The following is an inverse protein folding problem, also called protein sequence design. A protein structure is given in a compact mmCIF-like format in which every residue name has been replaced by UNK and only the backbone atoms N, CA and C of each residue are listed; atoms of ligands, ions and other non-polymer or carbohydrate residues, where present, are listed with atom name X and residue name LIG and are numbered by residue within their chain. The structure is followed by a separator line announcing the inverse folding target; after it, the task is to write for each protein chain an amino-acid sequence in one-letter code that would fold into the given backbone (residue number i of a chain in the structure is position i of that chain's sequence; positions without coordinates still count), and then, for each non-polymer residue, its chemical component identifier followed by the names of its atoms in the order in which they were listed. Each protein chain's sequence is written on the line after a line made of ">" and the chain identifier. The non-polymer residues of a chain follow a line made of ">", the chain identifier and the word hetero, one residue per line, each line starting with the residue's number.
data_IF_686822098495
#
_entry.id   IF_686822098495
#
_cell.length_a   1.000
_cell.length_b   1.000
_cell.length_c   1.000
_cell.angle_alpha   90.00
_cell.angle_beta   90.00
_cell.angle_gamma   90.00
#
_symmetry.space_group_name_H-M   'P 1'
#
loop_
_entity.id
_entity.type
_entity.pdbx_description
1 polymer ?
#
# COMPACT_ATOMS: atom_id res chain seq x y z
N UNK A 1 -0.99 -16.29 62.12
CA UNK A 1 -0.40 -14.85 61.57
C UNK A 1 0.98 -14.89 60.71
N UNK A 2 1.68 -16.16 60.91
CA UNK A 2 3.43 -16.29 60.32
C UNK A 2 3.34 -17.34 59.17
N UNK A 3 2.08 -18.11 59.01
CA UNK A 3 1.81 -19.26 57.43
C UNK A 3 1.73 -18.17 56.47
N UNK A 4 1.28 -16.85 56.50
CA UNK A 4 0.48 -15.90 55.43
C UNK A 4 1.28 -15.10 54.69
N UNK A 5 2.56 -14.76 55.78
CA UNK A 5 3.13 -13.85 55.53
C UNK A 5 4.71 -14.85 54.73
N UNK A 6 4.78 -16.38 54.54
CA UNK A 6 5.82 -17.09 53.95
C UNK A 6 5.34 -17.47 52.42
N UNK A 7 3.87 -17.43 52.32
CA UNK A 7 3.00 -17.63 51.17
C UNK A 7 3.51 -16.10 50.29
N UNK A 8 3.21 -15.30 50.70
CA UNK A 8 3.27 -13.93 50.00
C UNK A 8 4.77 -13.55 50.09
N UNK A 9 5.84 -14.42 51.03
CA UNK A 9 7.48 -14.07 50.41
C UNK A 9 7.68 -15.01 49.20
N UNK A 10 7.17 -15.91 49.06
CA UNK A 10 7.39 -17.18 48.14
C UNK A 10 6.75 -16.67 46.81
N UNK A 11 5.57 -15.67 46.74
CA UNK A 11 4.81 -15.40 45.85
C UNK A 11 5.43 -14.33 45.48
N UNK A 12 6.28 -13.54 45.88
CA UNK A 12 6.73 -12.29 45.71
C UNK A 12 8.01 -12.12 44.78
N UNK A 13 8.79 -13.84 45.20
CA UNK A 13 10.14 -14.09 44.79
C UNK A 13 9.75 -14.55 43.28
N UNK A 14 8.95 -15.08 42.87
CA UNK A 14 8.14 -15.97 41.65
C UNK A 14 7.72 -14.95 40.51
N UNK A 15 7.62 -13.51 41.39
CA UNK A 15 7.20 -12.50 40.34
C UNK A 15 8.51 -11.17 40.06
N UNK A 16 9.80 -11.31 41.13
CA UNK A 16 11.03 -11.02 40.71
C UNK A 16 12.37 -11.43 39.62
N UNK A 17 11.58 -12.30 38.67
CA UNK A 17 12.40 -13.27 37.43
C UNK A 17 12.02 -12.95 36.08
N UNK A 18 11.15 -12.01 35.93
CA UNK A 18 10.86 -11.59 34.71
C UNK A 18 12.00 -10.23 34.65
N UNK A 19 13.11 -10.65 34.75
CA UNK A 19 14.55 -9.86 34.21
C UNK A 19 14.19 -9.54 32.98
N UNK A 20 13.78 -8.17 32.78
CA UNK A 20 13.60 -8.00 31.08
C UNK A 20 15.32 -8.19 30.77
N UNK A 21 15.87 -9.49 29.67
CA UNK A 21 16.68 -9.29 28.50
C UNK A 21 17.18 -7.68 28.87
N UNK A 22 18.25 -7.53 29.34
CA UNK A 22 18.76 -6.24 28.87
C UNK A 22 19.51 -6.64 27.81
N UNK A 23 18.55 -6.18 26.97
CA UNK A 23 19.42 -5.90 25.34
C UNK A 23 21.14 -5.71 25.72
N UNK A 24 21.68 -6.61 25.69
CA UNK A 24 22.84 -6.30 25.36
C UNK A 24 23.37 -5.61 24.35
N UNK A 25 23.59 -4.22 24.21
CA UNK A 25 23.88 -3.02 23.15
C UNK A 25 25.45 -3.93 23.71
N UNK A 26 25.66 -4.71 23.07
CA UNK A 26 27.40 -4.63 22.43
C UNK A 26 27.63 -3.24 21.86
N UNK A 27 28.72 -2.70 22.34
CA UNK A 27 29.17 -2.10 22.32
C UNK A 27 30.44 -2.32 21.17
N UNK A 28 29.47 -2.77 19.85
CA UNK A 28 30.39 -3.37 18.74
C UNK A 28 31.46 -2.82 18.09
N UNK A 29 32.75 -2.01 18.45
CA UNK A 29 33.43 -1.77 17.32
C UNK A 29 33.51 -3.12 16.42
N UNK A 30 32.96 -2.75 15.25
CA UNK A 30 33.15 -3.58 14.23
C UNK A 30 34.40 -3.59 13.30
N UNK A 31 35.26 -4.34 13.79
CA UNK A 31 36.11 -4.21 12.33
C UNK A 31 36.22 -4.51 10.90
N UNK A 32 36.81 -4.11 10.13
CA UNK A 32 36.48 -4.36 8.88
C UNK A 32 37.06 -5.68 8.49
N UNK A 33 37.46 -6.52 8.89
CA UNK A 33 37.47 -7.94 8.80
C UNK A 33 35.98 -8.51 9.20
N UNK A 34 35.12 -8.36 10.09
CA UNK A 34 34.14 -8.55 10.37
C UNK A 34 33.21 -9.00 9.78
N UNK A 35 32.99 -7.78 8.67
CA UNK A 35 32.12 -7.60 7.99
C UNK A 35 32.01 -8.83 6.64
N UNK A 36 30.95 -9.36 6.68
CA UNK A 36 30.59 -10.93 5.88
C UNK A 36 30.29 -10.24 4.24
N UNK A 37 28.96 -9.53 4.21
CA UNK A 37 28.65 -9.11 3.04
C UNK A 37 28.47 -7.72 2.77
N UNK A 38 28.34 -6.83 1.45
CA UNK A 38 27.53 -5.91 1.35
C UNK A 38 26.45 -5.69 0.44
N UNK A 39 25.36 -5.52 0.63
CA UNK A 39 24.61 -5.33 -0.31
C UNK A 39 24.18 -3.66 -0.69
N UNK A 40 23.78 -3.82 -2.17
CA UNK A 40 23.47 -1.98 -2.55
C UNK A 40 21.91 -2.54 -3.27
N UNK A 41 20.92 -1.16 -2.68
CA UNK A 41 19.70 -1.74 -3.24
C UNK A 41 19.26 -0.05 -3.78
N UNK A 42 18.38 0.06 -4.30
CA UNK A 42 18.05 1.80 -5.01
C UNK A 42 16.73 1.69 -4.56
N UNK A 43 16.65 3.01 -4.78
CA UNK A 43 14.87 3.89 -4.55
C UNK A 43 14.20 3.09 -5.21
N UNK A 44 14.51 3.28 -6.82
CA UNK A 44 13.59 3.07 -8.00
C UNK A 44 14.37 1.95 -8.57
N UNK A 45 13.58 1.01 -9.31
CA UNK A 45 13.74 0.08 -10.61
C UNK A 45 15.02 1.09 -12.09
N UNK A 46 13.78 2.11 -12.01
CA UNK A 46 13.72 2.85 -13.29
C UNK A 46 14.17 4.44 -12.86
N UNK A 47 15.06 5.10 -13.93
CA UNK A 47 15.40 6.80 -13.52
C UNK A 47 15.09 7.61 -14.57
N UNK A 48 14.15 8.60 -14.92
CA UNK A 48 13.56 9.64 -15.66
C UNK A 48 15.09 10.13 -15.81
N UNK A 49 15.48 10.34 -17.41
CA UNK A 49 16.59 11.01 -17.70
C UNK A 49 16.64 12.52 -18.03
N UNK A 50 15.71 13.04 -16.86
CA UNK A 50 15.32 14.44 -16.70
C UNK A 50 16.97 15.68 -16.09
N UNK A 51 17.86 15.17 -15.56
CA UNK A 51 18.61 15.54 -14.90
C UNK A 51 18.00 16.69 -13.38
N UNK A 52 17.12 16.16 -13.25
CA UNK A 52 16.49 16.27 -11.87
C UNK A 52 16.24 15.21 -10.72
N UNK A 53 15.41 13.95 -11.58
CA UNK A 53 14.92 12.69 -11.14
C UNK A 53 16.49 12.15 -10.45
N UNK A 54 16.78 11.76 -9.23
CA UNK A 54 17.73 11.62 -8.85
C UNK A 54 17.81 9.78 -8.13
N UNK A 55 18.54 9.01 -8.43
CA UNK A 55 18.12 7.80 -8.01
C UNK A 55 19.38 7.68 -6.75
N UNK A 56 18.50 6.99 -5.96
CA UNK A 56 19.41 7.02 -4.56
C UNK A 56 19.47 5.75 -4.51
N UNK A 57 20.93 5.64 -4.01
CA UNK A 57 21.47 3.89 -3.47
C UNK A 57 21.40 3.69 -1.99
N UNK A 58 21.65 2.81 -1.33
CA UNK A 58 21.32 2.57 0.34
C UNK A 58 22.84 1.09 -0.20
N UNK A 59 23.27 1.19 1.38
CA UNK A 59 23.93 0.12 0.78
C UNK A 59 24.12 -0.62 3.05
N UNK A 60 23.60 -1.75 2.61
CA UNK A 60 23.34 -2.71 3.92
C UNK A 60 24.45 -4.06 4.07
N UNK A 61 25.30 -3.32 4.93
CA UNK A 61 26.43 -3.87 5.47
C UNK A 61 26.03 -5.33 6.91
N UNK A 62 26.86 -6.50 6.38
CA UNK A 62 26.08 -8.02 7.18
C UNK A 62 28.00 -8.19 7.78
N UNK A 63 27.52 -8.27 9.16
CA UNK A 63 28.53 -9.07 9.64
C UNK A 63 27.81 -10.58 10.07
N UNK A 64 28.58 -11.61 10.27
CA UNK A 64 28.71 -13.09 10.90
C UNK A 64 28.75 -12.68 12.52
N UNK A 65 27.98 -13.42 13.47
CA UNK A 65 28.76 -14.38 14.65
C UNK A 65 28.05 -14.84 14.90
N UNK A 66 28.97 -16.38 15.70
CA UNK A 66 28.32 -17.32 16.19
C UNK A 66 27.19 -17.34 17.40
N UNK A 67 26.07 -17.95 17.05
CA UNK A 67 25.42 -17.81 18.48
C UNK A 67 24.80 -19.42 18.76
N UNK A 68 24.41 -19.23 20.52
CA UNK A 68 24.25 -20.10 20.36
C UNK A 68 22.33 -20.62 20.60
N UNK A 69 21.99 -21.50 19.25
CA UNK A 69 20.46 -21.58 19.31
C UNK A 69 19.80 -22.70 19.77
N UNK A 70 18.84 -22.30 20.66
CA UNK A 70 18.14 -23.72 21.75
C UNK A 70 17.21 -23.93 21.23
N UNK A 71 17.12 -25.35 21.46
CA UNK A 71 15.95 -26.22 20.20
C UNK A 71 15.76 -27.28 21.39
N UNK A 72 14.22 -27.84 20.87
CA UNK A 72 13.66 -28.97 22.01
C UNK A 72 14.01 -29.86 21.34
N UNK A 73 14.63 -31.10 21.57
CA UNK A 73 14.02 -32.48 20.26
C UNK A 73 13.08 -32.73 20.54
N UNK A 74 12.48 -33.28 19.45
CA UNK A 74 10.72 -33.40 19.33
C UNK A 74 10.49 -35.10 20.00
N UNK A 75 11.35 -35.60 19.76
CA UNK A 75 11.19 -36.98 20.00
C UNK A 75 11.85 -37.47 21.63
N UNK A 76 12.88 -37.25 22.03
CA UNK A 76 13.47 -37.08 23.09
C UNK A 76 13.12 -36.14 24.64
N UNK A 77 12.39 -34.95 23.75
CA UNK A 77 12.32 -33.66 24.60
C UNK A 77 13.07 -33.49 25.62
N UNK A 78 14.52 -33.59 25.12
CA UNK A 78 15.93 -32.87 25.74
C UNK A 78 15.73 -31.50 24.77
N UNK A 79 16.43 -30.69 25.90
CA UNK A 79 17.07 -29.65 25.56
C UNK A 79 18.29 -29.55 24.55
N UNK A 80 18.73 -28.93 23.47
CA UNK A 80 19.82 -28.90 23.13
C UNK A 80 20.48 -27.95 22.41
N UNK A 81 21.50 -27.00 23.21
CA UNK A 81 22.42 -25.68 22.66
C UNK A 81 23.52 -26.64 21.03
N UNK A 82 22.95 -25.88 20.39
CA UNK A 82 23.85 -26.09 18.80
C UNK A 82 24.60 -24.11 18.39
N UNK A 83 25.89 -24.31 18.55
CA UNK A 83 26.24 -23.15 17.99
C UNK A 83 26.08 -23.34 16.17
N UNK A 84 24.91 -22.31 15.95
CA UNK A 84 25.37 -21.75 14.43
C UNK A 84 25.62 -20.38 14.23
N UNK A 85 25.59 -19.63 12.88
CA UNK A 85 26.48 -19.38 12.28
C UNK A 85 25.23 -18.14 12.30
N UNK A 86 25.28 -16.76 12.61
CA UNK A 86 23.87 -16.03 12.35
C UNK A 86 24.34 -14.81 11.77
N UNK A 87 23.78 -13.80 10.63
CA UNK A 87 24.05 -12.39 9.56
C UNK A 87 23.16 -11.74 10.45
N UNK A 88 23.81 -10.59 10.67
CA UNK A 88 22.99 -9.55 11.42
C UNK A 88 23.27 -8.21 10.83
N UNK A 89 22.56 -7.26 10.49
CA UNK A 89 22.78 -6.27 9.75
C UNK A 89 23.70 -4.79 10.91
N UNK A 90 24.64 -4.70 10.15
CA UNK A 90 25.35 -3.66 11.14
C UNK A 90 24.70 -2.33 10.56
N UNK A 91 24.69 -2.08 12.07
CA UNK A 91 23.64 -0.11 12.11
C UNK A 91 25.14 0.68 11.39
N UNK A 92 24.62 1.71 10.59
CA UNK A 92 25.54 2.73 9.97
C UNK A 92 26.10 3.42 10.86
N UNK A 93 26.36 3.85 11.97
CA UNK A 93 26.64 4.88 13.09
C UNK A 93 27.44 3.71 13.60
N UNK A 94 27.79 2.32 13.43
CA UNK A 94 28.82 1.54 13.76
C UNK A 94 30.30 1.14 12.80
N UNK A 95 29.70 1.73 11.64
CA UNK A 95 30.95 1.32 10.81
C UNK A 95 31.61 2.77 10.17
N UNK A 96 33.16 3.08 10.00
CA UNK A 96 33.82 4.42 10.18
C UNK A 96 32.88 4.85 8.61
N UNK A 97 32.76 6.00 9.01
CA UNK A 97 32.66 7.42 8.34
C UNK A 97 33.34 7.34 6.70
N UNK A 98 32.37 6.73 5.75
CA UNK A 98 33.27 6.39 3.81
C UNK A 98 33.65 5.49 4.06
N UNK A 99 33.46 4.71 5.24
CA UNK A 99 34.07 3.31 4.91
C UNK A 99 33.42 2.14 3.16
N UNK A 100 31.88 2.22 3.31
CA UNK A 100 30.96 2.37 2.07
C UNK A 100 30.92 3.01 1.11
N UNK A 101 31.28 2.99 -0.03
CA UNK A 101 31.16 3.72 -1.18
C UNK A 101 30.34 3.05 -2.68
N UNK A 102 29.49 4.35 -3.13
CA UNK A 102 29.16 3.35 -4.06
C UNK A 102 29.86 4.19 -5.73
N UNK A 103 29.66 3.00 -6.71
CA UNK A 103 30.43 3.21 -7.96
C UNK A 103 29.98 2.46 -8.51
N UNK A 104 29.91 3.62 -9.62
CA UNK A 104 29.41 3.12 -11.64
C UNK A 104 30.17 2.46 -12.16
N UNK A 105 29.16 1.92 -13.38
CA UNK A 105 30.00 0.30 -14.03
C UNK A 105 31.52 0.74 -14.54
N UNK A 106 32.26 1.92 -14.45
CA UNK A 106 33.22 2.43 -15.19
C UNK A 106 34.40 2.37 -13.67
N UNK A 107 33.88 2.29 -12.33
CA UNK A 107 34.73 2.74 -11.43
C UNK A 107 34.85 3.92 -10.63
N UNK A 108 33.83 4.59 -11.30
CA UNK A 108 33.64 6.30 -10.63
C UNK A 108 32.90 6.27 -9.25
N UNK A 109 33.50 6.68 -8.09
CA UNK A 109 32.52 6.84 -6.92
C UNK A 109 31.25 8.04 -7.27
N UNK A 110 30.44 7.33 -6.88
CA UNK A 110 29.06 8.57 -6.63
C UNK A 110 28.85 9.46 -5.62
N UNK A 111 28.91 10.75 -5.83
CA UNK A 111 28.79 11.87 -4.66
C UNK A 111 27.57 11.54 -4.00
N UNK A 112 27.37 11.50 -2.88
CA UNK A 112 26.40 11.42 -2.22
C UNK A 112 25.10 9.96 -2.26
N UNK A 113 26.22 8.87 -2.98
CA UNK A 113 25.18 8.17 -3.08
C UNK A 113 24.23 8.17 -4.42
N UNK A 114 24.12 9.46 -5.07
CA UNK A 114 23.16 9.39 -6.27
C UNK A 114 23.80 9.41 -7.24
N UNK A 115 22.97 8.88 -8.65
CA UNK A 115 22.65 9.17 -10.03
C UNK A 115 21.95 10.03 -10.28
N UNK A 116 22.36 10.82 -11.76
CA UNK A 116 21.41 11.59 -12.72
C UNK A 116 21.58 11.75 -13.48
N UNK A 117 21.06 11.74 -14.75
CA UNK A 117 21.51 11.95 -16.07
C UNK A 117 20.46 12.72 -17.02
N UNK A 118 20.97 13.60 -18.17
CA UNK A 118 20.24 14.12 -19.27
C UNK A 118 20.99 13.48 -20.56
N UNK A 119 21.39 12.48 -20.92
CA UNK A 119 22.35 12.28 -21.46
C UNK A 119 22.32 10.27 -22.07
N UNK A 120 22.04 9.79 -20.93
CA UNK A 120 21.49 8.50 -21.05
C UNK A 120 20.20 8.43 -21.84
N UNK A 121 20.46 7.61 -23.42
CA UNK A 121 19.01 7.13 -24.20
C UNK A 121 18.51 5.87 -23.32
N UNK A 122 17.29 6.48 -23.26
CA UNK A 122 16.13 4.79 -22.80
C UNK A 122 16.45 4.00 -23.31
N UNK A 123 16.08 3.14 -22.54
CA UNK A 123 16.55 1.49 -22.34
C UNK A 123 18.48 1.43 -22.28
N UNK A 124 18.98 2.37 -21.94
CA UNK A 124 20.15 2.35 -21.34
C UNK A 124 20.17 1.74 -20.21
N UNK A 125 20.98 0.42 -19.62
CA UNK A 125 20.82 -0.59 -18.38
C UNK A 125 22.56 0.04 -18.04
N UNK A 126 22.27 0.78 -16.61
CA UNK A 126 23.26 1.07 -16.08
C UNK A 126 23.75 -0.23 -14.78
N UNK A 127 24.69 0.22 -14.06
CA UNK A 127 25.47 -1.18 -13.39
C UNK A 127 26.17 -0.45 -12.53
N UNK A 128 25.85 -0.35 -10.89
CA UNK A 128 26.30 0.21 -10.01
C UNK A 128 26.48 -0.78 -8.54
N UNK A 129 27.33 -0.88 -7.98
CA UNK A 129 27.96 -1.98 -6.82
C UNK A 129 28.62 -0.91 -5.39
N UNK A 130 28.75 -1.38 -4.56
CA UNK A 130 29.25 -0.69 -3.49
C UNK A 130 30.34 -1.69 -2.84
N UNK A 131 31.50 -1.25 -2.43
CA UNK A 131 32.47 -1.20 -1.95
C UNK A 131 32.95 -0.53 -0.82
N UNK A 132 33.45 -1.94 0.13
CA UNK A 132 33.83 -1.32 1.38
C UNK A 132 35.43 -2.43 1.91
N UNK A 133 36.22 -1.60 2.30
CA UNK A 133 37.57 -2.48 1.84
C UNK A 133 37.78 -3.76 1.37
N UNK A 134 37.95 -4.69 1.01
CA UNK A 134 38.22 -5.59 -0.23
C UNK A 134 36.70 -6.36 -0.13
N UNK A 135 35.78 -6.35 0.55
CA UNK A 135 34.48 -6.80 -0.21
C UNK A 135 33.77 -5.36 -0.77
N UNK A 136 32.90 -6.08 -2.12
CA UNK A 136 32.03 -6.09 -3.29
C UNK A 136 30.50 -6.36 -2.93
N UNK A 137 29.92 -5.27 -3.14
CA UNK A 137 28.47 -6.41 -3.39
C UNK A 137 28.30 -6.30 -5.19
N UNK A 138 26.75 -7.06 -4.82
CA UNK A 138 26.75 -7.69 -6.46
C UNK A 138 26.15 -6.63 -7.48
N UNK A 139 26.31 -6.31 -8.76
CA UNK A 139 26.24 -5.61 -9.55
C UNK A 139 24.45 -5.44 -9.24
N UNK A 140 24.08 -4.00 -9.22
CA UNK A 140 22.68 -3.42 -9.15
C UNK A 140 22.37 -2.71 -10.87
N UNK A 141 21.75 -3.05 -11.44
CA UNK A 141 20.74 -2.97 -12.78
C UNK A 141 20.17 -1.99 -12.42
N UNK A 142 20.29 -0.55 -13.10
CA UNK A 142 18.80 0.46 -13.14
C UNK A 142 18.48 0.78 -14.52
N UNK A 143 16.92 0.63 -15.55
CA UNK A 143 16.97 0.70 -16.59
C UNK A 143 16.81 2.21 -16.44
N UNK A 144 17.74 3.11 -17.45
CA UNK A 144 16.98 4.62 -18.29
C UNK A 144 15.88 4.36 -18.64
N UNK A 145 14.75 4.79 -18.50
CA UNK A 145 13.50 5.10 -19.00
C UNK A 145 13.15 6.16 -19.88
N UNK A 146 11.86 6.10 -21.08
CA UNK A 146 11.36 6.91 -21.81
C UNK A 146 10.99 8.05 -20.69
N UNK A 147 11.07 9.82 -21.24
CA UNK A 147 10.32 10.59 -20.28
C UNK A 147 8.81 10.66 -20.24
N UNK A 148 8.32 10.46 -18.99
CA UNK A 148 6.73 10.11 -19.44
C UNK A 148 5.79 11.39 -20.08
N UNK A 149 4.88 10.70 -20.55
CA UNK A 149 3.86 11.63 -21.12
C UNK A 149 3.22 12.23 -20.20
N UNK A 150 2.93 12.97 -19.58
CA UNK A 150 2.14 13.80 -18.94
C UNK A 150 0.93 14.49 -19.43
N UNK A 151 1.28 14.14 -20.69
CA UNK A 151 0.00 15.47 -21.20
C UNK A 151 -1.65 14.94 -21.55
N UNK A 152 -1.62 14.17 -20.07
CA UNK A 152 -3.48 13.51 -19.91
C UNK A 152 -3.93 15.12 -19.85
N UNK A 153 -5.18 14.77 -20.56
CA UNK A 153 -6.09 15.90 -19.93
C UNK A 153 -6.81 15.73 -18.77
N UNK A 154 -6.87 16.42 -17.92
CA UNK A 154 -7.65 16.19 -16.24
C UNK A 154 -8.97 15.70 -16.34
N UNK A 155 -9.09 14.78 -15.58
CA UNK A 155 -10.18 13.77 -15.30
C UNK A 155 -11.17 13.73 -14.00
N UNK A 156 -12.10 14.40 -13.81
CA UNK A 156 -12.67 14.54 -12.74
C UNK A 156 -13.86 13.65 -12.27
N UNK A 157 -13.51 12.48 -11.64
CA UNK A 157 -14.32 11.21 -10.94
C UNK A 157 -15.07 12.09 -9.64
N UNK A 158 -16.38 11.91 -10.20
CA UNK A 158 -17.76 12.59 -9.42
C UNK A 158 -18.03 11.24 -8.37
N UNK A 159 -17.93 11.20 -7.02
CA UNK A 159 -18.23 10.59 -5.84
C UNK A 159 -19.02 10.31 -4.85
N UNK A 160 -19.72 9.33 -5.03
CA UNK A 160 -20.79 8.94 -4.07
C UNK A 160 -20.54 8.21 -2.72
N UNK A 161 -20.72 8.43 -1.81
CA UNK A 161 -20.54 7.44 -0.65
C UNK A 161 -21.75 7.53 -0.12
N UNK A 162 -22.61 6.31 0.42
CA UNK A 162 -23.42 5.07 0.24
C UNK A 162 -23.03 5.21 2.30
N UNK A 163 -23.67 5.66 3.04
CA UNK A 163 -23.89 4.85 4.36
C UNK A 163 -24.95 4.45 4.98
N UNK A 164 -24.26 3.29 4.51
CA UNK A 164 -25.40 1.44 5.18
C UNK A 164 -25.75 1.66 6.43
N UNK A 165 -26.85 2.71 6.75
CA UNK A 165 -26.94 2.49 8.52
C UNK A 165 -27.71 1.56 9.16
N UNK A 166 -27.51 0.71 9.75
CA UNK A 166 -28.48 -0.39 10.40
C UNK A 166 -29.49 0.32 11.88
N UNK A 167 -30.30 -0.06 11.64
CA UNK A 167 -31.26 0.52 13.03
C UNK A 167 -30.00 0.53 14.40
N UNK A 168 -30.84 1.66 14.79
CA UNK A 168 -29.61 2.53 16.12
C UNK A 168 -29.42 1.53 17.09
N UNK A 169 -30.80 0.29 17.21
CA UNK A 169 -30.32 -0.67 18.66
C UNK A 169 -29.44 -1.62 18.20
N UNK A 170 -28.58 -1.94 17.11
CA UNK A 170 -27.40 -2.70 16.50
C UNK A 170 -26.04 -2.00 16.01
N UNK A 171 -25.85 -0.69 16.32
CA UNK A 171 -24.66 -0.41 15.81
C UNK A 171 -24.60 1.45 16.89
N UNK A 172 -23.24 1.43 16.68
CA UNK A 172 -22.99 3.01 17.16
C UNK A 172 -23.23 3.71 16.45
N UNK A 173 -23.26 5.20 16.56
CA UNK A 173 -23.20 6.43 15.57
C UNK A 173 -22.58 6.17 14.31
N UNK A 174 -23.39 6.44 13.06
CA UNK A 174 -22.41 6.54 11.87
C UNK A 174 -21.92 7.68 11.75
N UNK A 175 -21.13 8.08 12.70
CA UNK A 175 -21.13 9.52 12.24
C UNK A 175 -20.11 10.30 11.37
N UNK A 176 -19.88 10.34 9.64
CA UNK A 176 -19.34 10.61 8.87
C UNK A 176 -19.72 11.78 7.86
N UNK A 177 -18.79 12.97 8.68
CA UNK A 177 -19.20 13.91 7.98
C UNK A 177 -19.06 14.56 6.61
N UNK A 178 -19.10 14.92 5.66
CA UNK A 178 -18.81 15.80 4.39
C UNK A 178 -17.11 15.84 4.33
N UNK A 179 -16.83 16.82 5.73
CA UNK A 179 -15.24 17.49 5.52
C UNK A 179 -14.62 15.75 5.58
N UNK A 180 -14.94 14.89 6.60
CA UNK A 180 -13.91 13.70 6.69
C UNK A 180 -13.85 13.74 4.91
N UNK A 181 -15.09 12.97 4.28
CA UNK A 181 -15.32 12.46 2.97
C UNK A 181 -14.59 13.17 2.01
N UNK A 182 -14.22 14.65 2.10
CA UNK A 182 -13.69 15.46 1.17
C UNK A 182 -12.15 15.80 1.33
N UNK A 183 -11.79 16.02 2.93
CA UNK A 183 -10.67 15.50 2.69
C UNK A 183 -10.09 14.07 2.29
N UNK A 184 -10.43 13.18 2.64
CA UNK A 184 -9.86 11.96 1.98
C UNK A 184 -9.93 11.62 0.59
N UNK A 185 -11.02 12.19 0.18
CA UNK A 185 -10.77 12.37 -1.38
C UNK A 185 -9.61 13.43 -2.09
N UNK A 186 -9.76 14.22 -1.46
CA UNK A 186 -8.25 15.39 -1.62
C UNK A 186 -6.82 14.74 -1.48
N UNK A 187 -6.85 13.98 -0.50
CA UNK A 187 -5.91 13.10 -0.21
C UNK A 187 -5.38 12.34 -1.29
N UNK A 188 -6.31 11.29 -1.71
CA UNK A 188 -6.69 10.71 -2.94
C UNK A 188 -5.74 11.42 -4.26
N UNK A 189 -6.69 12.14 -4.40
CA UNK A 189 -6.70 13.58 -5.76
C UNK A 189 -4.73 13.93 -5.58
N UNK A 190 -4.48 13.83 -4.25
CA UNK A 190 -2.93 15.04 -4.78
C UNK A 190 -2.05 13.54 -4.12
N UNK A 191 -2.18 12.04 -3.65
CA UNK A 191 -1.44 10.83 -4.10
C UNK A 191 -1.39 10.54 -5.54
N UNK A 192 -2.31 10.77 -6.04
CA UNK A 192 -2.51 10.32 -7.78
C UNK A 192 -1.67 11.11 -8.81
N UNK A 193 -1.88 13.20 -7.99
CA UNK A 193 -1.01 13.85 -8.73
C UNK A 193 0.34 14.09 -8.56
N UNK A 194 1.22 13.42 -7.70
CA UNK A 194 2.42 14.20 -7.50
C UNK A 194 2.75 15.39 -6.63
N UNK A 195 1.42 15.57 -5.63
CA UNK A 195 1.33 16.97 -4.69
C UNK A 195 1.75 16.49 -3.36
N UNK A 196 1.82 15.17 -2.76
CA UNK A 196 2.00 15.10 -1.55
C UNK A 196 4.14 14.50 -2.00
N UNK A 197 4.32 13.91 -2.87
CA UNK A 197 5.80 13.18 -2.86
C UNK A 197 6.67 14.54 -3.37
N UNK A 198 7.56 14.72 -3.55
CA UNK A 198 8.94 15.50 -4.05
C UNK A 198 9.38 14.84 -4.98
N UNK A 199 9.23 13.62 -4.81
CA UNK A 199 10.11 12.60 -5.77
C UNK A 199 9.32 12.62 -7.14
N UNK A 200 10.66 13.23 -8.31
CA UNK A 200 10.38 13.29 -10.18
C UNK A 200 10.15 12.18 -10.12
N UNK A 201 10.07 11.08 -10.16
CA UNK A 201 10.22 9.62 -10.89
C UNK A 201 8.23 9.17 -10.10
N UNK A 202 8.20 9.47 -9.36
CA UNK A 202 6.41 9.48 -8.92
C UNK A 202 5.38 9.98 -10.24
N UNK A 203 4.75 9.09 -10.82
CA UNK A 203 3.52 9.27 -11.66
C UNK A 203 2.77 10.30 -11.41
N UNK A 204 2.29 11.30 -12.46
CA UNK A 204 1.12 11.97 -12.34
C UNK A 204 0.00 11.81 -13.27
N UNK A 205 -0.97 11.60 -12.30
CA UNK A 205 -2.76 10.32 -13.45
C UNK A 205 -2.99 12.12 -13.98
N UNK A 206 -3.35 13.07 -13.03
CA UNK A 206 -4.44 13.97 -13.48
C UNK A 206 -5.42 13.53 -13.30
N UNK A 207 -5.98 13.09 -12.56
CA UNK A 207 -7.25 12.30 -11.80
C UNK A 207 -7.71 13.16 -10.78
N UNK A 208 -8.79 13.93 -10.70
CA UNK A 208 -9.38 14.22 -9.32
C UNK A 208 -10.39 13.80 -9.04
N UNK A 209 -10.42 13.74 -7.65
CA UNK A 209 -12.06 13.09 -6.95
C UNK A 209 -12.66 14.18 -6.30
N UNK A 210 -13.98 13.88 -6.82
CA UNK A 210 -14.48 15.37 -5.90
C UNK A 210 -15.83 14.66 -5.23
N UNK A 211 -16.71 15.18 -4.47
CA UNK A 211 -17.52 14.56 -3.97
C UNK A 211 -18.75 14.99 -5.29
N UNK A 212 -19.94 14.16 -5.46
CA UNK A 212 -21.15 14.45 -5.98
C UNK A 212 -22.00 15.68 -5.73
N UNK A 213 -22.47 16.70 -6.33
CA UNK A 213 -23.45 17.85 -5.81
C UNK A 213 -24.99 17.49 -6.10
N UNK A 214 -25.30 16.74 -7.26
CA UNK A 214 -26.19 16.31 -7.63
C UNK A 214 -26.70 14.74 -7.41
N UNK A 215 -27.56 14.39 -6.89
CA UNK A 215 -28.33 13.22 -6.56
C UNK A 215 -28.87 12.48 -8.16
N UNK A 216 -28.80 11.00 -8.03
CA UNK A 216 -29.22 10.44 -9.51
C UNK A 216 -30.82 10.77 -9.89
N UNK A 217 -31.39 11.79 -9.20
CA UNK A 217 -32.69 12.37 -9.91
C UNK A 217 -32.51 13.80 -10.56
N UNK A 218 -31.23 14.64 -10.16
CA UNK A 218 -30.95 15.32 -10.80
C UNK A 218 -30.90 16.56 -9.49
N UNK A 219 -31.43 16.51 -8.60
CA UNK A 219 -31.25 17.46 -7.21
C UNK A 219 -30.11 17.45 -6.36
N UNK A 220 -30.12 18.89 -6.38
CA UNK A 220 -29.32 19.32 -5.45
C UNK A 220 -28.79 18.79 -4.02
N UNK A 221 -27.77 17.83 -3.76
CA UNK A 221 -27.87 17.55 -2.09
C UNK A 221 -27.56 18.06 -1.44
N UNK A 222 -28.17 18.10 -0.36
CA UNK A 222 -27.59 19.18 0.87
C UNK A 222 -26.39 18.69 1.56
N UNK A 223 -26.15 17.74 1.61
CA UNK A 223 -25.14 16.87 1.82
C UNK A 223 -24.35 16.57 0.75
N UNK A 224 -23.30 16.89 -0.09
CA UNK A 224 -22.48 17.04 -0.93
C UNK A 224 -21.58 15.18 -0.93
N UNK A 225 -22.11 14.36 -2.04
CA UNK A 225 -21.56 13.20 -1.96
C UNK A 225 -21.69 12.33 -0.85
N UNK A 226 -22.73 12.37 -0.32
CA UNK A 226 -23.44 11.83 0.99
C UNK A 226 -25.05 11.47 1.02
N UNK A 227 -25.01 10.00 0.55
CA UNK A 227 -26.27 9.09 0.73
C UNK A 227 -26.49 8.21 2.19
N UNK A 228 -27.65 8.57 2.53
CA UNK A 228 -27.62 7.98 3.68
C UNK A 228 -28.72 6.88 3.45
N UNK A 229 -28.19 5.59 3.58
CA UNK A 229 -29.40 4.70 3.02
C UNK A 229 -29.85 3.74 4.92
N UNK A 230 -30.87 4.06 5.14
CA UNK A 230 -31.23 3.44 6.91
C UNK A 230 -32.11 2.43 6.55
N UNK A 231 -31.07 0.95 6.82
CA UNK A 231 -31.26 -0.42 7.01
C UNK A 231 -32.88 -0.63 8.05
N UNK A 232 -34.13 -0.81 7.47
CA UNK A 232 -35.01 -1.46 8.10
C UNK A 232 -34.23 -1.99 9.47
N UNK A 233 -34.97 -2.51 10.16
CA UNK A 233 -34.80 -3.81 11.38
C UNK A 233 -35.12 -5.29 11.10
N UNK A 234 -35.93 -5.04 9.88
CA UNK A 234 -36.69 -6.28 9.57
C UNK A 234 -35.44 -6.85 8.30
N UNK A 235 -34.74 -5.82 7.57
CA UNK A 235 -33.80 -6.22 6.28
C UNK A 235 -32.29 -6.32 7.33
N UNK A 236 -32.39 -6.12 8.52
CA UNK A 236 -31.06 -6.53 9.08
C UNK A 236 -31.22 -7.15 9.77
N UNK A 237 -32.30 -8.17 10.18
CA UNK A 237 -32.76 -8.84 10.74
C UNK A 237 -32.24 -10.31 10.08
N UNK A 238 -33.01 -10.27 8.61
CA UNK A 238 -33.11 -11.10 7.59
C UNK A 238 -31.35 -10.98 7.25
N UNK A 239 -30.21 -9.78 6.77
CA UNK A 239 -28.77 -10.54 7.06
C UNK A 239 -28.28 -11.94 8.20
N UNK A 240 -28.99 -11.53 8.94
CA UNK A 240 -28.70 -12.48 10.02
C UNK A 240 -27.41 -12.27 11.15
N UNK A 241 -27.12 -13.34 11.75
CA UNK A 241 -26.54 -12.39 12.91
C UNK A 241 -25.20 -13.01 12.56
N UNK A 242 -24.47 -13.37 11.48
CA UNK A 242 -22.74 -13.13 11.07
C UNK A 242 -22.16 -12.48 11.77
N UNK A 243 -21.16 -12.23 12.45
CA UNK A 243 -20.18 -11.37 13.04
C UNK A 243 -19.68 -10.72 11.64
N UNK A 244 -19.38 -11.52 10.09
CA UNK A 244 -18.61 -11.35 8.98
C UNK A 244 -20.05 -10.45 8.34
N UNK A 245 -20.80 -10.20 8.42
CA UNK A 245 -22.07 -9.23 7.30
C UNK A 245 -21.48 -9.21 5.72
N UNK A 246 -20.40 -9.41 5.72
CA UNK A 246 -19.83 -8.53 4.50
C UNK A 246 -21.07 -8.90 3.27
N UNK A 247 -20.66 -10.24 2.95
CA UNK A 247 -21.69 -10.96 1.94
C UNK A 247 -23.38 -10.34 2.32
N UNK A 248 -23.71 -10.43 3.53
CA UNK A 248 -24.89 -9.80 2.94
C UNK A 248 -25.27 -8.46 2.72
N UNK A 249 -23.96 -7.61 2.99
CA UNK A 249 -23.86 -5.94 2.80
C UNK A 249 -23.95 -6.18 1.52
N UNK A 250 -23.57 -7.09 0.78
CA UNK A 250 -23.29 -7.15 -0.95
C UNK A 250 -24.04 -7.32 -1.23
N UNK A 251 -25.27 -8.43 -0.64
CA UNK A 251 -26.73 -9.10 -1.18
C UNK A 251 -27.66 -8.05 -1.33
N UNK A 252 -27.72 -6.85 0.01
CA UNK A 252 -28.50 -5.99 0.19
C UNK A 252 -28.61 -5.18 -1.09
N UNK A 253 -26.98 -4.71 -0.98
CA UNK A 253 -26.69 -3.26 -2.12
C UNK A 253 -27.58 -4.25 -3.34
N UNK A 254 -27.35 -5.00 -3.95
CA UNK A 254 -27.85 -5.38 -5.33
C UNK A 254 -29.31 -5.73 -5.26
N UNK A 255 -30.02 -6.51 -3.64
CA UNK A 255 -31.43 -6.33 -3.73
C UNK A 255 -31.85 -5.03 -3.81
N UNK A 256 -31.19 -3.77 -3.68
CA UNK A 256 -31.74 -2.48 -3.56
C UNK A 256 -31.08 -1.39 -4.74
N UNK A 257 -30.59 -2.25 -5.78
CA UNK A 257 -29.63 -1.38 -7.12
C UNK A 257 -30.20 -0.09 -7.33
N UNK A 258 -31.72 0.10 -7.55
CA UNK A 258 -32.10 0.92 -7.82
C UNK A 258 -31.94 2.11 -7.17
N UNK A 259 -31.80 1.84 -5.54
CA UNK A 259 -32.11 3.14 -4.87
C UNK A 259 -30.07 3.41 -4.42
N UNK A 260 -29.64 2.37 -4.09
CA UNK A 260 -28.11 2.40 -3.78
C UNK A 260 -26.66 2.18 -4.54
N UNK A 261 -27.19 1.90 -5.71
CA UNK A 261 -26.36 1.51 -6.42
C UNK A 261 -26.72 2.92 -7.87
N UNK A 262 -26.40 3.58 -7.69
CA UNK A 262 -26.26 5.09 -8.86
C UNK A 262 -25.53 4.73 -10.26
N UNK A 263 -26.36 5.43 -11.31
CA UNK A 263 -25.45 5.55 -12.60
C UNK A 263 -24.24 5.18 -12.30
N UNK A 264 -23.47 4.23 -12.89
CA UNK A 264 -21.84 3.71 -12.84
C UNK A 264 -21.51 4.77 -13.82
N UNK A 265 -22.26 5.36 -15.24
CA UNK A 265 -22.11 6.36 -16.26
C UNK A 265 -21.91 7.89 -15.40
N UNK A 266 -22.41 8.13 -14.31
CA UNK A 266 -22.73 9.58 -13.87
C UNK A 266 -22.06 9.56 -12.01
N UNK A 267 -21.29 8.46 -11.74
CA UNK A 267 -20.98 8.34 -10.21
C UNK A 267 -20.17 7.11 -9.93
N UNK A 268 -18.80 7.05 -9.54
CA UNK A 268 -17.98 6.47 -8.98
C UNK A 268 -18.80 5.74 -7.35
N UNK A 269 -19.16 4.41 -6.95
CA UNK A 269 -19.93 4.21 -5.82
C UNK A 269 -18.95 3.92 -5.05
N UNK A 270 -19.48 4.11 -3.72
CA UNK A 270 -18.83 3.75 -2.48
C UNK A 270 -19.59 3.35 -1.48
N UNK A 271 -19.66 2.48 -0.67
CA UNK A 271 -20.69 1.64 0.22
C UNK A 271 -20.06 1.64 1.56
N UNK A 272 -20.53 2.29 2.45
CA UNK A 272 -19.82 2.43 3.42
C UNK A 272 -20.63 1.55 4.86
N UNK A 273 -19.99 0.44 5.25
CA UNK A 273 -21.14 -0.55 6.35
C UNK A 273 -19.87 -0.93 7.64
N UNK A 274 -20.15 -0.85 8.54
CA UNK A 274 -19.41 -1.74 9.61
C UNK A 274 -19.74 -3.06 9.18
N UNK A 275 -18.44 -3.73 8.84
CA UNK A 275 -18.47 -5.08 9.16
C UNK A 275 -17.20 -6.14 9.31
N UNK A 276 -17.19 -7.09 9.61
CA UNK A 276 -16.19 -7.79 10.27
C UNK A 276 -15.80 -8.94 9.47
N UNK A 277 -13.90 -8.94 8.72
CA UNK A 277 -14.24 -10.30 8.23
C UNK A 277 -13.57 -11.49 8.97
N UNK A 278 -14.15 -12.37 9.02
CA UNK A 278 -12.94 -13.77 9.66
C UNK A 278 -12.27 -14.25 8.55
N UNK A 279 -10.74 -13.77 8.86
CA UNK A 279 -9.89 -14.79 8.17
C UNK A 279 -10.07 -15.87 9.43
N UNK A 280 -9.95 -17.60 8.89
CA UNK A 280 -9.98 -18.26 9.68
C UNK A 280 -8.54 -18.32 10.55
N UNK A 281 -8.75 -18.04 11.91
CA UNK A 281 -7.64 -17.94 13.09
C UNK A 281 -7.06 -16.33 13.61
N UNK A 282 -7.84 -15.17 12.89
CA UNK A 282 -6.82 -13.83 13.50
C UNK A 282 -7.42 -12.88 13.90
N UNK A 283 -9.11 -13.20 13.45
CA UNK A 283 -10.01 -11.99 13.61
C UNK A 283 -9.86 -10.64 12.99
N UNK A 284 -9.18 -10.69 11.68
CA UNK A 284 -8.54 -9.72 11.09
C UNK A 284 -9.41 -8.14 10.53
N UNK A 285 -10.09 -7.48 10.75
CA UNK A 285 -10.82 -6.38 9.99
C UNK A 285 -10.74 -6.00 8.60
N UNK A 286 -10.77 -6.49 7.69
CA UNK A 286 -10.56 -5.83 6.58
C UNK A 286 -11.47 -4.56 6.13
N UNK A 287 -10.40 -3.61 5.81
CA UNK A 287 -10.29 -2.28 5.49
C UNK A 287 -11.39 -2.02 4.53
N UNK A 288 -11.40 -2.84 3.66
CA UNK A 288 -12.54 -2.39 2.17
C UNK A 288 -12.74 -4.05 1.26
N UNK A 289 -13.67 -3.36 0.52
CA UNK A 289 -13.85 -4.64 -0.56
C UNK A 289 -14.03 -4.31 -1.60
N UNK A 290 -13.63 -4.66 -3.09
CA UNK A 290 -13.20 -3.73 -4.05
C UNK A 290 -13.09 -5.58 -5.26
N UNK A 291 -13.48 -5.04 -6.52
CA UNK A 291 -12.99 -5.77 -7.75
C UNK A 291 -12.12 -4.49 -9.18
N UNK A 292 -11.14 -5.13 -9.56
CA UNK A 292 -10.63 -4.95 -10.76
C UNK A 292 -11.88 -4.43 -11.71
N UNK A 293 -11.48 -3.76 -12.77
CA UNK A 293 -12.43 -3.73 -14.23
C UNK A 293 -12.65 -5.01 -14.59
N UNK A 294 -13.85 -5.67 -14.77
CA UNK A 294 -14.12 -6.95 -15.22
C UNK A 294 -14.53 -6.45 -17.31
N UNK A 295 -14.91 -5.33 -17.61
CA UNK A 295 -15.55 -4.88 -18.65
C UNK A 295 -14.23 -4.53 -19.48
N UNK A 296 -14.02 -4.47 -21.07
CA UNK A 296 -13.32 -3.36 -21.41
C UNK A 296 -13.94 -3.15 -22.84
N UNK A 297 -13.93 -1.80 -23.22
CA UNK A 297 -14.92 -1.47 -24.72
C UNK A 297 -13.93 -2.46 -25.70
N UNK A 298 -14.84 -2.98 -27.09
CA UNK A 298 -14.24 -3.62 -28.10
C UNK A 298 -12.92 -3.18 -28.93
N UNK A 299 -12.96 -2.10 -29.06
CA UNK A 299 -12.02 -1.32 -29.74
C UNK A 299 -10.73 -1.53 -29.23
N UNK A 300 -10.64 -2.50 -27.77
CA UNK A 300 -9.34 -2.75 -27.35
C UNK A 300 -9.31 -3.90 -27.35
N UNK A 301 -7.89 -4.65 -27.38
CA UNK A 301 -7.79 -5.98 -26.79
C UNK A 301 -7.57 -6.23 -25.66
N UNK A 302 -8.53 -7.42 -25.16
CA UNK A 302 -8.76 -7.82 -23.84
C UNK A 302 -7.05 -8.01 -22.74
N UNK A 303 -5.95 -8.04 -23.57
CA UNK A 303 -4.38 -8.30 -23.35
C UNK A 303 -4.01 -6.42 -23.21
N UNK A 304 -4.85 -5.83 -23.09
CA UNK A 304 -4.05 -4.16 -23.48
C UNK A 304 -3.90 -3.66 -21.97
N UNK A 305 -4.39 -4.46 -21.12
CA UNK A 305 -4.26 -4.05 -19.51
C UNK A 305 -3.67 -5.66 -18.84
N UNK A 306 -2.52 -6.10 -18.77
CA UNK A 306 -2.26 -7.43 -17.99
C UNK A 306 -2.58 -7.44 -17.30
N UNK A 307 -2.54 -9.12 -16.40
CA UNK A 307 -2.94 -8.81 -15.36
C UNK A 307 -4.45 -9.21 -14.32
N UNK A 308 -5.21 -8.53 -15.63
CA UNK A 308 -6.49 -8.57 -15.06
C UNK A 308 -7.35 -9.39 -16.36
N UNK A 309 -8.50 -10.34 -16.04
CA UNK A 309 -9.23 -10.68 -16.67
C UNK A 309 -10.49 -10.11 -16.93
N UNK A 310 -10.85 -9.61 -18.38
CA UNK A 310 -11.81 -8.86 -18.47
C UNK A 310 -12.57 -9.49 -20.01
N UNK A 311 -14.16 -9.07 -20.14
CA UNK A 311 -14.54 -9.15 -21.46
C UNK A 311 -14.97 -7.90 -22.05
N UNK A 312 -15.34 -8.31 -23.68
CA UNK A 312 -15.69 -7.08 -24.26
C UNK A 312 -17.08 -6.65 -24.17
N UNK A 313 -17.64 -5.48 -23.65
CA UNK A 313 -18.29 -4.91 -23.39
C UNK A 313 -18.38 -3.40 -23.99
N UNK A 314 -19.16 -2.38 -24.41
CA UNK A 314 -19.24 -1.61 -25.20
C UNK A 314 -20.08 0.04 -24.29
N UNK A 315 -21.11 -0.63 -23.78
CA UNK A 315 -21.77 -0.02 -23.02
C UNK A 315 -22.35 -0.41 -21.42
N UNK A 316 -21.84 0.11 -20.58
CA UNK A 316 -22.30 -0.60 -19.15
C UNK A 316 -23.63 -0.03 -18.80
N UNK A 317 -24.41 -0.68 -18.34
CA UNK A 317 -25.63 -0.42 -17.83
C UNK A 317 -26.03 -0.62 -16.37
N UNK A 318 -27.12 -0.08 -15.95
CA UNK A 318 -27.25 -0.74 -14.22
C UNK A 318 -28.33 -1.74 -14.23
N UNK A 319 -28.41 -2.05 -15.13
CA UNK A 319 -29.13 -3.72 -15.66
C UNK A 319 -28.42 -5.01 -15.84
N UNK A 320 -27.18 -4.86 -16.22
CA UNK A 320 -26.29 -5.82 -15.99
C UNK A 320 -25.28 -5.55 -15.18
N UNK A 321 -25.10 -5.11 -13.81
CA UNK A 321 -24.96 -5.61 -12.77
C UNK A 321 -25.22 -6.56 -11.81
N UNK A 322 -24.28 -7.90 -11.95
CA UNK A 322 -24.36 -9.12 -11.09
C UNK A 322 -23.72 -9.08 -9.84
N UNK A 323 -22.71 -8.12 -9.75
CA UNK A 323 -22.08 -8.06 -8.64
C UNK A 323 -21.93 -6.08 -8.29
N UNK A 324 -22.29 -5.70 -7.33
CA UNK A 324 -22.12 -4.59 -6.76
C UNK A 324 -20.44 -3.95 -6.92
N UNK A 325 -19.86 -4.84 -6.73
CA UNK A 325 -18.07 -4.15 -6.92
C UNK A 325 -17.51 -4.26 -8.32
N UNK A 326 -18.92 -4.65 -8.82
CA UNK A 326 -18.12 -4.22 -10.83
C UNK A 326 -18.29 -2.34 -10.72
N UNK A 327 -19.23 -1.77 -10.00
CA UNK A 327 -20.04 -0.46 -10.22
C UNK A 327 -18.91 0.21 -9.33
N UNK A 328 -18.45 0.16 -8.02
CA UNK A 328 -18.25 0.81 -6.59
C UNK A 328 -17.12 -0.03 -5.83
N UNK A 329 -16.96 0.31 -4.66
CA UNK A 329 -16.11 -0.86 -3.77
C UNK A 329 -17.02 -0.29 -2.17
N UNK A 330 -16.95 -1.54 -1.67
CA UNK A 330 -17.28 -1.37 0.03
C UNK A 330 -16.20 -0.70 0.88
N UNK A 331 -16.50 0.17 1.56
CA UNK A 331 -15.53 0.54 2.45
C UNK A 331 -16.17 0.26 4.42
N UNK A 332 -15.31 -0.39 4.87
CA UNK A 332 -15.69 -0.66 6.55
C UNK A 332 -15.42 0.48 7.20
N UNK A 333 -16.73 0.74 7.77
CA UNK A 333 -16.20 2.02 8.48
C UNK A 333 -15.80 2.55 9.53
N UNK A 334 -14.98 1.10 10.09
CA UNK A 334 -14.15 1.48 11.33
C UNK A 334 -13.12 1.72 10.27
N UNK A 335 -12.45 1.74 9.62
CA UNK A 335 -11.40 1.81 8.83
C UNK A 335 -11.40 3.44 8.18
N UNK A 336 -12.30 3.73 8.22
CA UNK A 336 -12.54 5.10 7.93
C UNK A 336 -12.17 6.00 8.70
N UNK A 337 -12.97 5.72 10.17
CA UNK A 337 -13.05 6.47 11.12
C UNK A 337 -11.76 6.36 12.02
N UNK A 338 -11.01 5.13 11.69
CA UNK A 338 -9.72 5.03 12.60
C UNK A 338 -9.04 6.30 12.57
N UNK A 339 -8.57 7.00 14.08
CA UNK A 339 -7.71 7.67 14.30
C UNK A 339 -6.47 7.51 13.58
N UNK A 340 -5.92 9.06 13.00
CA UNK A 340 -4.83 9.36 12.41
C UNK A 340 -3.47 8.70 13.51
N UNK A 341 -2.93 7.64 13.56
CA UNK A 341 -1.65 7.35 14.65
C UNK A 341 -0.96 8.78 14.19
N UNK A 342 -0.09 9.01 15.18
CA UNK A 342 1.05 10.44 14.93
C UNK A 342 1.85 9.74 14.10
N UNK A 343 1.78 10.57 12.94
CA UNK A 343 2.28 10.99 11.69
C UNK A 343 1.82 10.07 10.66
N UNK A 344 0.69 9.62 10.32
CA UNK A 344 0.20 9.24 9.47
C UNK A 344 0.14 7.59 8.74
N UNK A 345 1.45 7.30 9.24
CA UNK A 345 1.76 6.17 9.28
C UNK A 345 1.07 4.53 9.27
N UNK A 346 -0.40 4.73 10.19
CA UNK A 346 -1.38 3.54 9.79
C UNK A 346 -2.87 4.35 9.78
N UNK A 347 -3.18 5.61 9.29
CA UNK A 347 -4.14 5.87 8.80
C UNK A 347 -4.66 5.08 7.26
N UNK A 348 -5.61 4.82 7.47
CA UNK A 348 -6.47 4.26 6.50
C UNK A 348 -6.60 5.17 5.17
N UNK A 349 -6.28 5.05 3.95
CA UNK A 349 -5.94 5.89 2.96
C UNK A 349 -7.42 5.12 1.91
N UNK A 350 -8.13 6.05 1.50
CA UNK A 350 -8.85 5.68 0.22
C UNK A 350 -8.36 5.64 -0.82
N UNK A 351 -7.29 6.53 -1.18
CA UNK A 351 -6.03 5.58 -2.07
C UNK A 351 -5.53 4.42 -2.69
N UNK A 352 -5.61 3.32 -1.93
CA UNK A 352 -5.39 1.98 -2.38
C UNK A 352 -6.36 1.34 -2.59
N UNK A 353 -7.56 1.40 -2.12
CA UNK A 353 -8.58 0.83 -2.53
C UNK A 353 -9.51 1.36 -4.25
N UNK A 354 -9.68 3.13 -3.95
CA UNK A 354 -9.37 3.85 -5.32
C UNK A 354 -7.79 3.24 -6.59
N UNK A 355 -7.15 3.17 -5.92
CA UNK A 355 -6.19 2.81 -7.05
C UNK A 355 -6.36 1.31 -8.12
N UNK A 356 -6.76 0.25 -7.05
CA UNK A 356 -6.99 -1.16 -7.42
C UNK A 356 -8.09 -1.36 -7.85
N UNK A 357 -9.41 -0.16 -7.63
CA UNK A 357 -10.36 -0.15 -8.50
C UNK A 357 -10.15 0.06 -9.66
N UNK A 358 -9.07 1.34 -10.25
CA UNK A 358 -8.71 1.69 -11.54
C UNK A 358 -7.96 0.63 -12.16
N UNK A 359 -7.49 -0.24 -11.74
CA UNK A 359 -6.98 -1.52 -12.14
C UNK A 359 -5.33 -1.67 -12.13
N UNK A 360 -4.51 -0.79 -10.79
CA UNK A 360 -3.65 -0.74 -10.48
C UNK A 360 -3.79 -2.66 -9.57
N UNK A 361 -2.36 -3.41 -9.74
CA UNK A 361 -2.23 -4.08 -8.97
C UNK A 361 -1.46 -4.37 -7.92
N UNK A 362 -1.70 -5.37 -6.90
CA UNK A 362 -0.89 -5.46 -5.48
C UNK A 362 0.42 -5.23 -5.96
N UNK A 363 1.84 -4.49 -5.37
CA UNK A 363 3.14 -4.68 -5.54
C UNK A 363 3.58 -6.00 -4.64
N UNK A 364 3.19 -6.81 -3.76
CA UNK A 364 3.08 -7.50 -3.07
C UNK A 364 3.58 -9.13 -3.88
N UNK A 365 4.28 -10.27 -3.38
CA UNK A 365 3.81 -11.51 -3.87
C UNK A 365 4.34 -12.41 -2.80
N UNK A 366 3.79 -13.89 -3.05
CA UNK A 366 3.59 -14.85 -2.42
C UNK A 366 5.04 -15.61 -1.48
N UNK A 367 6.39 -15.16 -2.62
CA UNK A 367 7.59 -15.45 -2.21
C UNK A 367 8.40 -14.66 -1.40
N UNK A 368 8.92 -15.25 -0.42
CA UNK A 368 9.88 -15.06 0.47
C UNK A 368 11.59 -14.41 0.39
N UNK A 369 11.31 -13.53 -0.99
CA UNK A 369 12.39 -12.56 -1.17
C UNK A 369 11.89 -11.25 -1.42
N UNK A 370 12.47 -10.09 -1.16
CA UNK A 370 12.03 -9.03 -1.09
C UNK A 370 12.21 -8.22 -2.35
N UNK A 371 13.28 -8.85 -2.64
CA UNK A 371 13.45 -7.96 -4.32
C UNK A 371 13.88 -8.88 -5.57
N UNK A 372 13.23 -10.19 -5.08
CA UNK A 372 13.35 -11.10 -6.16
C UNK A 372 12.04 -12.40 -6.51
N UNK A 373 10.78 -11.36 -6.50
CA UNK A 373 10.22 -11.70 -6.91
C UNK A 373 9.71 -11.88 -8.57
N UNK A 374 9.94 -12.98 -8.81
CA UNK A 374 10.10 -13.67 -10.09
C UNK A 374 9.07 -13.10 -11.13
N UNK A 375 8.64 -11.40 -11.47
CA UNK A 375 7.56 -11.60 -12.24
C UNK A 375 6.48 -10.22 -11.82
N UNK A 376 6.53 -9.49 -12.51
CA UNK A 376 5.61 -8.36 -12.33
C UNK A 376 4.70 -8.36 -11.64
N UNK A 377 4.17 -8.61 -10.79
CA UNK A 377 3.13 -9.29 -9.64
C UNK A 377 2.01 -7.91 -10.13
N UNK A 378 2.18 -7.09 -10.56
CA UNK A 378 1.58 -5.72 -10.49
C UNK A 378 1.38 -5.06 -12.25
N UNK A 379 2.91 -5.77 -12.94
CA UNK A 379 2.64 -5.32 -14.58
C UNK A 379 3.31 -3.87 -14.27
N UNK A 380 4.22 -3.32 -13.62
CA UNK A 380 4.57 -1.90 -13.49
C UNK A 380 6.17 -2.30 -13.54
N UNK A 381 6.83 -2.37 -14.87
CA UNK A 381 8.05 -2.64 -14.49
C UNK A 381 9.28 -1.51 -13.27
N UNK A 382 8.42 -0.10 -13.21
CA UNK A 382 9.17 0.33 -12.02
C UNK A 382 8.50 -0.02 -11.00
N UNK A 383 7.97 -0.39 -10.59
CA UNK A 383 7.86 -0.54 -9.03
C UNK A 383 8.81 -2.35 -8.65
N UNK A 384 9.03 -1.91 -7.26
CA UNK A 384 9.61 -3.74 -6.45
C UNK A 384 8.58 -4.30 -6.65
N UNK A 385 8.32 -5.78 -6.83
CA UNK A 385 7.75 -6.68 -5.88
C UNK A 385 8.05 -6.99 -4.43
N UNK A 386 7.41 -7.33 -3.81
CA UNK A 386 7.97 -7.69 -2.75
C UNK A 386 7.02 -8.82 -1.75
N UNK A 387 7.95 -9.65 -1.15
CA UNK A 387 7.15 -10.48 0.07
C UNK A 387 6.25 -9.74 1.32
N UNK A 388 4.84 -10.21 1.09
CA UNK A 388 4.30 -9.62 2.47
C UNK A 388 4.84 -10.08 3.63
N UNK A 389 4.95 -11.47 3.59
CA UNK A 389 5.50 -12.10 5.02
C UNK A 389 7.17 -11.90 5.44
N UNK A 390 7.77 -11.83 4.37
CA UNK A 390 9.45 -11.21 4.82
C UNK A 390 9.67 -9.76 4.91
N UNK A 391 8.46 -8.74 4.66
CA UNK A 391 8.72 -7.10 4.92
C UNK A 391 8.83 -6.72 6.13
N UNK A 392 7.61 -7.36 6.95
CA UNK A 392 7.24 -7.15 8.53
C UNK A 392 8.77 -7.46 9.69
N UNK A 393 9.60 -9.02 8.79
CA UNK A 393 10.04 -9.81 9.76
C UNK A 393 11.58 -8.68 9.52
N UNK A 394 11.91 -8.27 8.20
CA UNK A 394 13.10 -7.99 8.12
C UNK A 394 12.87 -6.37 8.30
N UNK A 395 11.97 -5.89 8.27
CA UNK A 395 12.39 -3.95 8.25
C UNK A 395 10.98 -3.74 9.94
N UNK A 396 11.02 -4.29 10.76
CA UNK A 396 10.36 -4.42 11.90
C UNK A 396 10.69 -3.31 13.00
N UNK A 397 9.68 -2.15 12.00
CA UNK A 397 9.77 -0.44 12.62
C UNK A 397 11.20 0.14 12.61
N UNK A 398 12.22 -0.24 12.10
CA UNK A 398 13.04 0.69 10.80
C UNK A 398 12.88 0.76 10.07
N UNK A 399 13.06 2.12 9.69
CA UNK A 399 13.61 1.99 8.32
C UNK A 399 14.74 1.06 7.41
N UNK A 400 14.87 1.09 6.69
CA UNK A 400 16.01 0.47 5.55
C UNK A 400 17.25 1.03 6.07
N UNK A 401 17.52 1.80 6.70
CA UNK A 401 18.52 2.67 7.00
C UNK A 401 18.98 3.25 8.60
N UNK A 402 17.90 2.47 9.36
CA UNK A 402 17.56 2.60 10.69
C UNK A 402 17.40 4.33 10.85
N UNK A 403 16.96 5.16 10.38
CA UNK A 403 16.34 6.36 10.78
C UNK A 403 15.25 5.71 10.77
N UNK A 404 14.43 7.19 11.86
CA UNK A 404 13.26 7.01 12.37
C UNK A 404 12.04 7.14 11.20
N UNK A 405 11.09 6.17 10.87
CA UNK A 405 10.51 5.85 10.52
C UNK A 405 9.26 7.35 9.71
N UNK A 406 9.45 8.74 10.32
CA UNK A 406 8.57 9.65 10.72
C UNK A 406 8.55 11.03 9.83
N UNK A 407 9.57 10.63 8.92
CA UNK A 407 9.37 12.21 8.08
C UNK A 407 8.85 11.80 6.51
N UNK A 408 7.97 12.20 6.20
CA UNK A 408 7.12 12.50 4.93
C UNK A 408 7.51 12.81 4.41
N UNK A 409 8.51 13.46 4.36
CA UNK A 409 9.68 14.46 3.31
C UNK A 409 10.58 14.10 3.06
N UNK A 410 11.19 12.67 3.27
CA UNK A 410 12.11 11.90 3.17
C UNK A 410 12.17 11.55 2.07
N UNK A 411 13.23 11.26 1.22
CA UNK A 411 13.49 10.52 -0.20
C UNK A 411 12.97 9.38 0.10
N UNK A 412 12.78 8.88 -1.23
CA UNK A 412 11.81 7.30 -0.43
C UNK A 412 13.67 6.30 -0.66
N UNK A 413 13.26 5.28 0.12
CA UNK A 413 14.44 4.67 0.73
C UNK A 413 14.15 3.46 -0.61
N UNK A 414 12.53 3.09 -0.70
CA UNK A 414 12.22 2.27 -1.96
C UNK A 414 10.89 3.38 -2.44
N UNK A 415 10.59 3.05 -3.14
CA UNK A 415 9.53 3.50 -4.12
C UNK A 415 8.16 2.63 -3.62
N UNK A 416 8.05 1.56 -3.32
CA UNK A 416 7.05 0.47 -2.20
C UNK A 416 7.00 1.48 -1.08
N UNK A 417 7.41 1.95 -0.67
CA UNK A 417 7.44 2.77 0.91
C UNK A 417 6.56 3.87 1.06
N UNK A 418 6.13 4.49 0.14
CA UNK A 418 5.14 5.74 -0.69
C UNK A 418 4.24 5.20 -1.22
N UNK A 419 4.26 4.05 -1.92
CA UNK A 419 3.29 3.69 -2.87
C UNK A 419 2.27 3.55 -2.23
N UNK A 420 1.25 3.75 -2.94
CA UNK A 420 -0.49 3.79 -2.31
C UNK A 420 -0.92 2.47 -2.04
N UNK A 421 0.08 1.06 -2.50
CA UNK A 421 -0.60 -0.01 -2.52
C UNK A 421 0.22 -0.33 -1.51
N UNK A 422 1.49 -0.15 -0.79
CA UNK A 422 2.42 -0.24 0.40
C UNK A 422 1.72 -0.45 1.58
N UNK A 423 1.71 -1.55 1.95
CA UNK A 423 0.81 -1.45 3.61
C UNK A 423 1.20 -0.82 4.64
N UNK A 424 2.46 -0.42 4.71
CA UNK A 424 3.65 0.14 5.63
C UNK A 424 3.87 1.59 5.02
N UNK A 425 3.15 1.88 3.83
CA UNK A 425 3.56 3.32 2.77
C UNK A 425 2.68 4.58 3.86
N UNK A 426 3.31 5.76 3.58
CA UNK A 426 2.54 7.10 3.74
C UNK A 426 1.29 7.26 2.17
N UNK A 427 1.33 5.98 1.86
CA UNK A 427 0.24 6.21 0.42
C UNK A 427 0.63 7.79 -0.02
N UNK A 428 1.33 8.00 -0.64
CA UNK A 428 1.10 9.39 -1.14
C UNK A 428 1.41 9.31 -2.19
N UNK A 429 1.91 8.42 -3.37
CA UNK A 429 2.07 8.13 -4.33
C UNK A 429 1.80 7.08 -5.41
N UNK A 430 1.98 7.11 -6.61
CA UNK A 430 1.73 6.28 -8.08
C UNK A 430 3.11 6.53 -8.50
N UNK A 431 3.32 5.16 -9.10
CA UNK A 431 4.65 4.98 -10.23
C UNK A 431 4.60 5.69 -11.13
N UNK A 432 4.96 5.74 -12.40
CA UNK A 432 4.64 6.35 -13.67
C UNK A 432 4.32 5.17 -14.28
N UNK A 433 4.53 3.86 -13.95
CA UNK A 433 3.52 3.00 -14.63
C UNK A 433 2.39 2.58 -14.48
N UNK A 434 2.33 2.40 -12.93
CA UNK A 434 0.84 2.29 -12.01
C UNK A 434 0.06 4.13 -13.17
N UNK A 435 0.61 4.79 -13.08
CA UNK A 435 -0.03 6.02 -13.76
C UNK A 435 -0.64 5.49 -14.98
N UNK A 436 0.13 4.97 -16.54
CA UNK A 436 -0.23 4.51 -17.29
C UNK A 436 -1.63 4.00 -17.43
N UNK A 437 -1.18 2.67 -16.26
CA UNK A 437 -2.01 1.17 -16.04
C UNK A 437 -3.51 2.43 -15.92
N UNK A 438 -3.39 3.09 -14.96
CA UNK A 438 -5.13 4.17 -14.32
C UNK A 438 -5.10 4.70 -15.73
N UNK A 439 -4.88 5.47 -16.53
CA UNK A 439 -5.16 5.97 -17.45
C UNK A 439 -5.73 5.22 -19.01
N UNK A 440 -5.12 3.53 -18.86
CA UNK A 440 -5.64 2.63 -19.41
C UNK A 440 -6.65 2.42 -19.39
N UNK A 441 -7.06 2.00 -18.16
CA UNK A 441 -8.22 1.61 -17.61
C UNK A 441 -9.43 2.98 -17.57
N UNK A 442 -9.23 4.11 -17.54
CA UNK A 442 -10.41 4.71 -17.55
C UNK A 442 -10.80 5.17 -19.24
N UNK A 443 -9.61 4.61 -20.14
CA UNK A 443 -9.57 4.98 -21.40
C UNK A 443 -10.35 3.98 -21.77
N UNK A 444 -10.09 2.77 -21.29
CA UNK A 444 -11.19 1.44 -21.87
C UNK A 444 -12.02 0.62 -21.22
N UNK A 445 -11.96 0.80 -19.95
CA UNK A 445 -13.31 0.54 -19.20
C UNK A 445 -14.54 0.81 -18.84
N UNK A 446 -15.24 0.78 -19.98
CA UNK A 446 -16.39 1.49 -19.48
C UNK A 446 -16.92 1.83 -18.33
N UNK A 447 -17.33 0.46 -17.59
CA UNK A 447 -17.76 0.57 -15.98
C UNK A 447 -16.95 1.76 -15.32
N UNK A 448 -15.44 2.66 -15.73
CA UNK A 448 -14.95 3.38 -14.77
C UNK A 448 -15.03 4.34 -15.62
N UNK A 449 -16.49 5.07 -16.76
CA UNK A 449 -16.19 6.29 -17.63
C UNK A 449 -17.08 7.09 -16.06
N UNK A 450 -17.68 7.07 -15.31
CA UNK A 450 -18.44 8.64 -14.50
C UNK A 450 -17.90 10.05 -15.14
N UNK A 451 -16.78 9.37 -15.17
CA UNK A 451 -16.12 11.24 -15.62
C UNK A 451 -16.75 11.86 -16.76
N UNK A 452 -16.68 10.89 -17.62
CA UNK A 452 -17.34 11.09 -19.19
C UNK A 452 -18.56 12.17 -18.95
N UNK A 453 -18.93 12.34 -17.67
CA UNK A 453 -21.03 13.15 -17.34
C UNK A 453 -20.76 14.27 -16.57
N UNK A 454 -20.98 15.15 -16.85
CA UNK A 454 -20.95 16.05 -16.00
C UNK A 454 -22.27 16.22 -15.03
N UNK A 455 -23.30 15.28 -15.45
CA UNK A 455 -24.37 14.99 -14.27
C UNK A 455 -24.45 15.39 -12.75
N UNK A 456 -23.18 14.81 -12.33
CA UNK A 456 -23.20 14.92 -10.48
C UNK A 456 -22.63 15.91 -10.28
N UNK A 457 -22.36 17.07 -11.49
CA UNK A 457 -22.16 18.48 -10.77
C UNK A 457 -22.99 19.39 -11.49
N UNK A 458 -23.85 19.23 -12.43
CA UNK A 458 -24.65 20.33 -12.77
C UNK A 458 -26.12 19.94 -12.33
N UNK A 459 -26.34 18.39 -12.44
CA UNK A 459 -27.55 17.88 -12.60
C UNK A 459 -28.30 17.38 -14.18
N UNK A 460 -27.83 18.45 -15.21
CA UNK A 460 -28.08 18.20 -16.42
C UNK A 460 -27.09 17.22 -17.04
N UNK A 461 -27.70 16.89 -18.38
CA UNK A 461 -26.70 16.01 -19.21
C UNK A 461 -25.84 16.24 -20.08
#
# INVERSE_FOLDING_TARGET
>A
MMRYIIIFFITMLFFSSCEKEKSVIFDLNILPDEISRIELRADHKMLVPNGVSQMGFHTFVYGKRTVMSYGRDEETKEFYGKEIEEEFLIPKDQLPADYIKVYDQNGNVLEGSYYTTTTDAPGTVKQFYAKGGNLESERLSITIRELPDENYEEVVIPVVFHLLVPPATAAPSYDVSVELLERQLQRVSDAFNRKITTDPNAGKAKVVFKLATYDQTGLKMQEPGKNVENITAADFTAMGTSSTKTTQYLAYILANSKRIIWDPNKYMNIWIAKFTMSTSNTGTTTSYRMLAPTVMHSDYELTSIPGITMKHKDAFNLSDVTNCLEVGFMLNLNALLSPTTVQGKNEFSLATPIAEYLGVLQTRCDKYSYLNADGDSDYCPDTYSFDYGYYPTVFKGNNLDGQPENDPTRPMEYFTSFNVLDMYSYKNSLSIDQVKRVRMVLKQCPSRWAYKSNWAFTGEN
#
